data_IF_947753690410
#
_entry.id   IF_947753690410
#
_cell.length_a   1.000
_cell.length_b   1.000
_cell.length_c   1.000
_cell.angle_alpha   90.00
_cell.angle_beta   90.00
_cell.angle_gamma   90.00
#
_symmetry.space_group_name_H-M   'P 1'
#
loop_
_entity.id
_entity.type
_entity.pdbx_description
1 polymer ?
#
# COMPACT_ATOMS: atom_id res chain seq x y z
N UNK A 1 26.33 93.16 -21.34
CA UNK A 1 25.60 92.26 -22.06
C UNK A 1 26.08 91.10 -22.81
N UNK A 2 26.16 90.25 -22.78
CA UNK A 2 26.73 89.22 -24.03
C UNK A 2 26.01 87.88 -23.52
N UNK A 3 25.29 87.49 -24.55
CA UNK A 3 23.88 86.80 -25.06
C UNK A 3 24.43 84.81 -24.43
N UNK A 4 23.30 84.41 -23.95
CA UNK A 4 23.40 82.88 -23.60
C UNK A 4 22.92 82.46 -25.29
N UNK A 5 23.46 81.50 -25.59
CA UNK A 5 23.04 80.66 -26.42
C UNK A 5 22.44 79.01 -25.91
N UNK A 6 21.46 78.94 -26.62
CA UNK A 6 20.27 77.72 -26.08
C UNK A 6 20.98 76.41 -26.91
N UNK A 7 21.27 75.03 -25.96
CA UNK A 7 21.47 74.08 -26.21
C UNK A 7 20.43 73.38 -27.02
N UNK A 8 20.96 72.51 -28.41
CA UNK A 8 20.01 72.16 -29.13
C UNK A 8 19.18 70.71 -28.01
N UNK A 9 17.76 70.01 -28.13
CA UNK A 9 17.41 68.98 -27.60
C UNK A 9 17.85 67.83 -28.41
N UNK A 10 18.57 67.25 -27.38
CA UNK A 10 18.82 65.83 -27.99
C UNK A 10 17.94 64.74 -28.75
N UNK A 11 17.56 64.54 -29.74
CA UNK A 11 16.54 63.61 -30.60
C UNK A 11 16.71 62.24 -29.53
N UNK A 12 15.16 61.45 -29.23
CA UNK A 12 14.97 60.67 -28.66
C UNK A 12 15.51 59.44 -29.00
N UNK A 13 16.72 58.48 -28.79
CA UNK A 13 17.00 57.45 -29.27
C UNK A 13 15.80 56.48 -29.81
N UNK A 14 16.11 55.64 -30.69
CA UNK A 14 14.98 54.61 -31.45
C UNK A 14 14.51 54.04 -30.13
N UNK A 15 13.67 53.30 -29.91
CA UNK A 15 13.55 52.15 -29.32
C UNK A 15 13.48 50.65 -30.07
N UNK A 16 14.87 50.28 -29.20
CA UNK A 16 14.76 48.82 -29.75
C UNK A 16 13.40 48.40 -29.40
N UNK A 17 12.90 47.35 -30.82
CA UNK A 17 12.14 46.66 -31.19
C UNK A 17 12.31 45.42 -30.10
N UNK A 18 10.74 45.45 -29.24
CA UNK A 18 11.05 44.26 -28.43
C UNK A 18 10.23 43.11 -29.63
N UNK A 19 11.36 42.01 -29.95
CA UNK A 19 10.86 40.69 -30.72
C UNK A 19 9.50 39.96 -29.00
N UNK A 20 8.77 39.96 -29.79
CA UNK A 20 7.74 39.24 -29.35
C UNK A 20 8.32 37.63 -28.54
N UNK A 21 8.51 38.13 -27.27
CA UNK A 21 8.33 36.79 -25.97
C UNK A 21 7.52 35.61 -26.94
N UNK A 22 8.06 34.49 -27.54
CA UNK A 22 7.46 33.52 -28.59
C UNK A 22 7.09 32.70 -27.28
N UNK A 23 6.29 32.53 -26.64
CA UNK A 23 5.84 32.09 -25.28
C UNK A 23 4.81 30.93 -26.01
N UNK A 24 5.17 29.25 -25.17
CA UNK A 24 4.09 28.44 -25.35
C UNK A 24 2.64 29.18 -25.28
N UNK A 25 1.71 28.36 -25.95
CA UNK A 25 0.52 28.87 -25.64
C UNK A 25 0.03 27.96 -24.50
N UNK A 26 -0.95 28.12 -23.34
CA UNK A 26 -1.50 27.80 -22.45
C UNK A 26 -1.49 25.95 -22.67
N UNK A 27 -2.00 25.95 -23.65
CA UNK A 27 -2.86 24.70 -24.47
C UNK A 27 -1.19 23.49 -24.48
N UNK A 28 -0.22 24.21 -24.70
CA UNK A 28 1.46 23.49 -25.18
C UNK A 28 1.62 23.55 -23.49
N UNK A 29 1.56 24.43 -22.89
CA UNK A 29 2.14 24.36 -21.29
C UNK A 29 1.68 23.04 -20.75
N UNK A 30 -0.20 23.19 -21.09
CA UNK A 30 -0.27 21.78 -20.33
C UNK A 30 -0.19 20.66 -20.53
N UNK A 31 -0.36 20.58 -22.33
CA UNK A 31 0.35 19.29 -23.01
C UNK A 31 1.56 18.49 -22.10
N UNK A 32 2.96 19.81 -22.26
CA UNK A 32 4.23 19.83 -22.32
C UNK A 32 4.27 18.89 -20.32
N UNK A 33 3.77 19.89 -19.72
CA UNK A 33 3.11 19.09 -18.51
C UNK A 33 3.09 17.71 -18.15
N UNK A 34 1.81 17.62 -18.72
CA UNK A 34 1.30 16.19 -19.17
C UNK A 34 2.16 15.63 -19.33
N UNK A 35 2.97 15.67 -20.41
CA UNK A 35 4.23 14.40 -21.00
C UNK A 35 5.01 14.21 -19.68
N UNK A 36 5.58 14.87 -19.34
CA UNK A 36 6.44 15.31 -18.43
C UNK A 36 5.87 14.65 -17.38
N UNK A 37 4.75 14.39 -16.61
CA UNK A 37 4.29 13.77 -15.13
C UNK A 37 4.16 12.03 -15.76
N UNK A 38 3.53 11.92 -17.12
CA UNK A 38 3.39 10.85 -17.48
C UNK A 38 4.96 9.93 -17.85
N UNK A 39 6.03 10.75 -18.58
CA UNK A 39 7.54 10.24 -18.50
C UNK A 39 7.59 10.19 -17.00
N UNK A 40 7.70 10.69 -16.11
CA UNK A 40 8.32 10.61 -14.91
C UNK A 40 7.92 9.44 -14.43
N UNK A 41 6.52 9.08 -14.66
CA UNK A 41 5.75 7.77 -13.88
C UNK A 41 6.23 6.62 -14.51
N UNK A 42 6.77 6.45 -15.72
CA UNK A 42 7.05 5.69 -16.99
C UNK A 42 8.47 5.21 -16.38
N UNK A 43 9.37 6.67 -16.56
CA UNK A 43 10.51 6.03 -15.42
C UNK A 43 10.44 5.30 -14.02
N UNK A 44 9.60 5.94 -13.25
CA UNK A 44 9.63 5.44 -11.91
C UNK A 44 9.28 3.62 -11.85
N UNK A 45 8.24 3.69 -12.65
CA UNK A 45 7.66 1.56 -12.83
C UNK A 45 8.81 0.94 -13.59
N UNK A 46 9.75 1.52 -14.53
CA UNK A 46 11.10 1.38 -14.97
C UNK A 46 12.29 0.67 -14.11
N UNK A 47 11.92 1.73 -13.45
CA UNK A 47 13.45 1.40 -12.03
C UNK A 47 12.66 0.37 -11.72
N UNK A 48 11.43 0.45 -10.88
CA UNK A 48 10.41 -0.68 -10.24
C UNK A 48 10.66 -2.02 -11.02
N UNK A 49 10.81 -1.89 -11.66
CA UNK A 49 10.97 -3.63 -12.79
C UNK A 49 12.44 -4.07 -12.62
N UNK A 50 13.23 -3.16 -12.59
CA UNK A 50 14.60 -3.28 -13.17
C UNK A 50 15.01 -3.62 -11.20
N UNK A 51 14.40 -2.91 -10.43
CA UNK A 51 14.68 -3.28 -8.84
C UNK A 51 14.14 -4.73 -8.56
N UNK A 52 13.27 -5.15 -9.28
CA UNK A 52 12.33 -6.14 -8.88
C UNK A 52 13.42 -7.36 -9.58
N UNK A 53 13.89 -7.14 -11.11
CA UNK A 53 14.71 -8.33 -11.58
C UNK A 53 16.04 -8.45 -10.81
N UNK A 54 16.95 -6.83 -10.25
CA UNK A 54 17.84 -7.60 -8.95
C UNK A 54 17.67 -8.39 -7.70
N UNK A 55 16.48 -8.59 -7.56
CA UNK A 55 15.83 -9.05 -6.50
C UNK A 55 15.81 -10.56 -6.71
N UNK A 56 15.07 -10.71 -8.04
CA UNK A 56 14.63 -12.32 -8.71
C UNK A 56 16.22 -12.98 -8.68
N UNK A 57 18.00 -12.41 -9.45
CA UNK A 57 18.93 -12.52 -9.45
C UNK A 57 19.39 -13.08 -7.65
N UNK A 58 19.13 -12.32 -7.12
CA UNK A 58 19.12 -12.25 -5.17
C UNK A 58 18.95 -13.60 -4.70
N UNK A 59 17.48 -13.46 -4.96
CA UNK A 59 17.03 -14.61 -4.70
C UNK A 59 17.49 -15.84 -5.28
N UNK A 60 17.65 -15.92 -6.44
CA UNK A 60 18.09 -17.07 -7.17
C UNK A 60 19.47 -17.69 -6.67
N UNK A 61 20.23 -16.59 -5.97
CA UNK A 61 21.45 -16.43 -5.05
C UNK A 61 21.11 -17.15 -4.32
N UNK A 62 20.29 -17.30 -3.29
CA UNK A 62 19.85 -17.42 -2.32
C UNK A 62 20.24 -16.38 -1.08
N UNK A 63 20.17 -14.90 -1.41
CA UNK A 63 20.61 -13.81 -1.02
C UNK A 63 19.19 -13.35 -0.09
N UNK A 64 18.92 -12.49 0.70
CA UNK A 64 17.75 -12.26 1.58
C UNK A 64 17.70 -10.91 1.62
N UNK A 65 17.77 -10.05 0.08
CA UNK A 65 17.51 -8.51 0.61
C UNK A 65 16.05 -8.24 0.19
N UNK A 66 15.08 -8.93 1.53
CA UNK A 66 13.80 -8.77 1.28
C UNK A 66 13.02 -7.22 1.95
N UNK A 67 13.14 -6.28 1.29
CA UNK A 67 12.70 -5.12 1.73
C UNK A 67 11.44 -4.58 0.62
N UNK A 68 10.78 -3.89 1.47
CA UNK A 68 9.51 -3.38 0.97
C UNK A 68 10.04 -2.33 -0.22
N UNK A 69 10.84 -1.59 -0.02
CA UNK A 69 11.66 -0.49 -0.49
C UNK A 69 11.82 -0.78 -2.26
N UNK A 70 12.16 -2.06 -2.30
CA UNK A 70 12.45 -3.00 -3.58
C UNK A 70 11.10 -2.77 -4.62
N UNK A 71 9.58 -2.31 -4.05
CA UNK A 71 8.02 -2.39 -4.02
C UNK A 71 7.46 -1.30 -3.76
N UNK A 72 8.06 0.48 -4.79
CA UNK A 72 7.16 1.14 -4.28
C UNK A 72 5.98 1.40 -4.43
N UNK A 73 5.30 2.15 -3.42
CA UNK A 73 3.58 2.38 -3.42
C UNK A 73 3.57 2.87 -4.79
N UNK A 74 2.31 2.39 -5.19
CA UNK A 74 1.54 3.00 -6.42
C UNK A 74 0.18 3.23 -5.64
N UNK A 75 0.03 4.96 -6.11
CA UNK A 75 -1.32 5.32 -5.22
C UNK A 75 -2.49 4.96 -6.04
N UNK A 76 -2.42 5.34 -7.45
CA UNK A 76 -3.48 4.84 -8.44
C UNK A 76 -3.90 3.25 -8.57
N UNK A 77 -3.49 2.25 -8.03
CA UNK A 77 -3.32 0.96 -7.67
C UNK A 77 -3.86 0.54 -6.39
N UNK A 78 -4.32 1.94 -5.66
CA UNK A 78 -4.62 1.98 -3.78
C UNK A 78 -3.51 0.60 -3.22
N UNK A 79 -2.31 0.65 -3.45
CA UNK A 79 -1.25 0.26 -2.54
C UNK A 79 -0.70 0.93 -1.87
N UNK A 80 -0.73 0.29 -0.19
CA UNK A 80 -0.76 1.34 1.10
C UNK A 80 -0.18 -0.11 1.47
N UNK A 81 1.52 0.41 1.83
CA UNK A 81 2.46 -1.02 2.92
C UNK A 81 2.05 -0.61 3.97
N UNK A 82 1.80 -2.22 4.86
CA UNK A 82 2.05 -1.62 6.04
C UNK A 82 3.16 -1.58 6.52
N UNK A 83 3.85 -0.80 7.57
CA UNK A 83 4.87 -0.39 8.34
C UNK A 83 5.64 -1.69 9.04
N UNK A 84 7.13 -1.56 8.99
CA UNK A 84 7.70 -2.75 9.17
C UNK A 84 7.17 -3.33 10.82
N UNK A 85 6.43 -2.55 11.60
CA UNK A 85 5.81 -2.87 13.13
C UNK A 85 4.68 -3.92 12.85
N UNK A 86 4.21 -2.69 12.09
CA UNK A 86 2.95 -3.82 11.48
C UNK A 86 3.00 -4.80 11.06
N UNK A 87 3.51 -5.04 10.02
CA UNK A 87 4.05 -6.26 9.12
C UNK A 87 4.41 -7.07 9.95
N UNK A 88 5.41 -6.96 10.93
CA UNK A 88 6.17 -8.28 12.15
C UNK A 88 4.99 -8.88 13.03
N UNK A 89 3.59 -7.49 13.58
CA UNK A 89 3.05 -8.13 14.41
C UNK A 89 2.11 -8.98 13.67
N UNK A 90 1.95 -8.99 12.68
CA UNK A 90 0.30 -9.49 11.91
C UNK A 90 1.24 -11.12 11.05
N UNK A 91 2.73 -10.75 10.99
CA UNK A 91 3.39 -11.81 10.16
C UNK A 91 3.51 -12.75 12.32
N UNK A 92 4.26 -12.36 13.31
CA UNK A 92 3.40 -13.32 14.40
C UNK A 92 2.36 -13.90 14.80
N UNK A 93 1.54 -13.18 14.30
CA UNK A 93 0.69 -13.58 14.75
C UNK A 93 -0.13 -15.04 13.64
N UNK A 94 0.01 -14.58 12.85
CA UNK A 94 0.16 -15.52 11.16
C UNK A 94 0.11 -17.32 11.80
N UNK A 95 1.73 -16.92 12.38
CA UNK A 95 2.59 -17.87 12.42
C UNK A 95 2.33 -18.85 13.88
N UNK A 96 1.69 -18.15 14.62
CA UNK A 96 1.10 -18.38 15.95
C UNK A 96 -0.52 -19.27 15.37
N UNK A 97 -1.37 -18.47 14.61
CA UNK A 97 -2.28 -19.02 14.52
C UNK A 97 -2.31 -20.67 13.38
N UNK A 98 -0.91 -20.80 12.38
CA UNK A 98 -0.63 -21.20 11.65
C UNK A 98 -0.72 -23.33 12.49
N UNK A 99 0.06 -23.06 13.21
CA UNK A 99 0.66 -24.64 13.58
C UNK A 99 1.51 -24.97 12.88
N UNK A 100 1.66 -24.88 11.84
CA UNK A 100 2.94 -25.38 10.80
C UNK A 100 2.43 -25.61 9.59
N UNK A 101 1.21 -25.07 9.35
CA UNK A 101 0.36 -25.07 8.23
C UNK A 101 1.03 -24.14 7.04
N UNK A 102 -0.17 -23.93 6.27
CA UNK A 102 -0.10 -23.15 4.96
C UNK A 102 -0.73 -21.75 5.76
N UNK A 103 0.28 -20.84 5.31
CA UNK A 103 -0.16 -19.35 5.51
C UNK A 103 -0.62 -18.58 3.97
N UNK A 104 -1.56 -18.31 3.83
CA UNK A 104 -2.27 -17.63 2.14
C UNK A 104 -2.39 -15.76 2.86
N UNK A 105 -1.66 -15.17 1.95
CA UNK A 105 -1.72 -13.81 1.85
C UNK A 105 -2.38 -13.54 0.98
N UNK A 106 -3.69 -12.43 1.10
CA UNK A 106 -4.14 -11.80 0.03
C UNK A 106 -4.26 -10.34 -0.06
N UNK A 107 -3.38 -10.01 -0.83
CA UNK A 107 -3.23 -8.45 -1.35
C UNK A 107 -1.93 -7.77 0.18
N UNK A 108 -1.11 -8.44 0.93
CA UNK A 108 -0.87 -8.37 2.00
C UNK A 108 0.92 -8.22 1.34
N UNK A 109 1.22 -7.75 0.81
CA UNK A 109 2.77 -8.11 0.69
C UNK A 109 4.02 -7.81 1.73
N UNK A 110 3.82 -7.05 2.20
CA UNK A 110 4.28 -6.06 3.74
C UNK A 110 4.60 -7.92 4.93
N UNK A 111 3.43 -7.57 4.95
CA UNK A 111 3.46 -9.29 5.76
C UNK A 111 4.12 -10.46 5.07
N UNK A 112 3.48 -10.89 4.14
CA UNK A 112 4.89 -11.55 3.44
C UNK A 112 6.14 -11.43 3.32
N UNK A 113 6.68 -10.33 3.15
CA UNK A 113 8.04 -9.86 2.76
C UNK A 113 8.91 -10.18 4.19
N UNK A 114 7.73 -9.92 5.47
CA UNK A 114 7.59 -10.23 6.59
C UNK A 114 8.30 -11.46 7.01
N UNK A 115 7.34 -12.60 6.55
CA UNK A 115 7.55 -13.45 7.28
C UNK A 115 9.08 -14.48 6.44
N UNK A 116 8.81 -13.86 5.15
CA UNK A 116 9.99 -14.89 4.58
C UNK A 116 11.44 -14.10 4.95
N UNK A 117 11.60 -12.65 5.66
CA UNK A 117 12.40 -12.16 6.38
C UNK A 117 13.09 -12.87 7.93
N UNK A 118 11.63 -13.68 8.34
CA UNK A 118 11.45 -14.22 9.25
C UNK A 118 12.04 -15.90 9.72
N UNK A 119 12.36 -16.46 8.29
CA UNK A 119 12.80 -17.34 7.70
C UNK A 119 11.51 -18.28 8.41
N UNK A 120 10.22 -17.93 8.44
CA UNK A 120 9.67 -19.14 8.73
C UNK A 120 9.02 -20.19 7.83
N UNK A 121 8.97 -21.63 9.14
CA UNK A 121 8.80 -23.12 8.33
C UNK A 121 7.55 -23.10 7.69
N UNK A 122 6.48 -22.13 7.91
CA UNK A 122 5.15 -22.68 7.18
C UNK A 122 5.24 -22.64 5.73
N UNK A 123 4.67 -22.85 5.33
CA UNK A 123 4.24 -22.86 3.54
C UNK A 123 3.75 -21.78 3.24
N UNK A 124 4.36 -20.90 2.16
CA UNK A 124 3.54 -19.47 2.09
C UNK A 124 2.97 -19.45 0.75
N UNK A 125 1.48 -18.48 0.82
CA UNK A 125 1.02 -18.26 -0.75
C UNK A 125 0.77 -17.03 -0.94
N UNK A 126 1.54 -16.36 -1.78
CA UNK A 126 0.84 -15.05 -1.74
C UNK A 126 0.37 -14.76 -3.36
N UNK A 127 -1.30 -14.37 -3.03
CA UNK A 127 -2.24 -13.90 -3.80
C UNK A 127 -1.80 -12.20 -4.09
N UNK A 128 -1.09 -11.61 -5.02
CA UNK A 128 -1.06 -10.15 -5.42
C UNK A 128 -1.51 -10.12 -6.62
N UNK A 129 -1.94 -8.63 -7.25
CA UNK A 129 -2.41 -7.99 -8.52
C UNK A 129 -1.12 -7.72 -9.01
N UNK A 130 0.00 -6.83 -7.96
CA UNK A 130 0.98 -6.41 -8.39
C UNK A 130 2.03 -7.22 -9.57
N UNK A 131 2.37 -7.91 -10.67
CA UNK A 131 3.26 -8.31 -11.16
C UNK A 131 4.41 -8.29 -10.47
N UNK A 132 5.09 -7.49 -10.01
CA UNK A 132 6.56 -7.09 -9.26
C UNK A 132 6.92 -8.18 -8.80
N UNK A 133 6.30 -8.90 -7.81
CA UNK A 133 6.33 -9.66 -6.90
C UNK A 133 6.35 -10.88 -7.67
N UNK A 134 6.08 -11.14 -8.52
CA UNK A 134 6.09 -12.72 -9.43
C UNK A 134 7.73 -13.08 -9.57
N UNK A 135 8.50 -12.64 -9.04
CA UNK A 135 10.42 -12.91 -9.02
C UNK A 135 9.87 -13.94 -7.22
N UNK A 136 9.08 -13.80 -6.46
CA UNK A 136 8.63 -15.16 -5.77
C UNK A 136 8.10 -15.95 -5.85
N UNK A 137 8.74 -17.54 -5.83
CA UNK A 137 7.51 -18.90 -6.35
C UNK A 137 6.05 -18.72 -5.64
N UNK A 138 6.34 -18.41 -4.72
CA UNK A 138 4.87 -18.28 -3.70
C UNK A 138 4.15 -17.28 -4.54
N UNK A 139 4.55 -16.24 -5.31
CA UNK A 139 3.39 -15.33 -5.59
C UNK A 139 2.60 -15.83 -6.98
N UNK A 140 1.15 -15.79 -6.82
CA UNK A 140 0.59 -16.10 -7.81
C UNK A 140 -0.20 -14.63 -8.03
N UNK A 141 -0.27 -14.56 -9.47
CA UNK A 141 -1.76 -13.01 -9.89
C UNK A 141 -2.73 -13.47 -9.65
N UNK A 142 -2.88 -12.40 -9.24
CA UNK A 142 -4.52 -12.35 -8.41
C UNK A 142 -5.54 -11.12 -8.70
N UNK A 143 -6.43 -10.88 -9.13
CA UNK A 143 -7.30 -10.01 -9.17
C UNK A 143 -8.47 -10.15 -8.51
N UNK A 144 -8.99 -9.31 -7.61
CA UNK A 144 -10.15 -9.37 -7.31
C UNK A 144 -11.72 -9.49 -7.64
N UNK A 145 -11.43 -8.70 -8.82
CA UNK A 145 -12.55 -8.22 -10.00
C UNK A 145 -13.06 -9.94 -10.53
N UNK A 146 -11.98 -10.73 -10.70
CA UNK A 146 -12.34 -12.37 -11.15
C UNK A 146 -11.67 -13.38 -9.74
N UNK A 147 -12.82 -13.31 -8.54
CA UNK A 147 -11.64 -14.19 -7.58
C UNK A 147 -11.54 -15.28 -7.70
N UNK A 148 -12.15 -16.48 -8.02
CA UNK A 148 -12.04 -17.79 -8.15
C UNK A 148 -11.12 -17.59 -9.22
N UNK A 149 -10.52 -17.05 -10.66
CA UNK A 149 -9.60 -17.45 -11.40
C UNK A 149 -8.44 -17.85 -11.30
N UNK A 150 -7.64 -19.16 -11.51
CA UNK A 150 -6.66 -19.40 -11.01
C UNK A 150 -5.58 -19.80 -10.02
N UNK A 151 -7.34 -19.74 -8.82
CA UNK A 151 -6.95 -20.03 -7.77
C UNK A 151 -5.81 -21.69 -7.89
N UNK A 152 -4.55 -21.93 -6.70
CA UNK A 152 -4.12 -23.07 -6.33
C UNK A 152 -4.36 -24.00 -5.40
N UNK A 153 -4.28 -25.37 -5.90
CA UNK A 153 -5.31 -26.13 -4.78
C UNK A 153 -4.09 -26.56 -3.49
N UNK A 154 -5.02 -25.59 -2.82
CA UNK A 154 -4.28 -25.86 -1.32
C UNK A 154 -5.41 -25.52 -0.27
N UNK A 155 -5.15 -25.56 1.05
CA UNK A 155 -5.84 -25.54 1.95
C UNK A 155 -4.98 -24.63 3.14
N UNK A 156 -5.25 -23.26 3.23
CA UNK A 156 -5.18 -22.66 4.56
C UNK A 156 -4.95 -22.91 5.96
N UNK A 157 -4.62 -23.07 6.96
CA UNK A 157 -3.82 -23.09 8.32
C UNK A 157 -5.13 -21.90 8.47
N UNK A 158 -4.03 -20.45 7.96
CA UNK A 158 -4.06 -18.84 8.36
C UNK A 158 -4.50 -18.43 7.11
N UNK A 159 -5.54 -17.22 6.93
CA UNK A 159 -5.48 -16.77 5.43
C UNK A 159 -5.69 -14.99 6.04
N UNK A 160 -4.44 -14.28 5.55
CA UNK A 160 -4.61 -12.86 6.08
C UNK A 160 -4.96 -12.15 4.76
N UNK A 161 -5.88 -11.56 4.90
CA UNK A 161 -6.70 -10.34 3.81
C UNK A 161 -5.99 -9.11 3.92
N UNK A 162 -5.84 -7.95 3.03
CA UNK A 162 -5.87 -6.86 3.36
C UNK A 162 -6.05 -5.71 1.64
N UNK A 163 -7.08 -5.73 1.38
CA UNK A 163 -7.84 -5.80 0.01
C UNK A 163 -7.68 -4.17 -0.01
N UNK A 164 -7.50 -3.85 -1.22
CA UNK A 164 -6.80 -2.36 -1.93
C UNK A 164 -7.80 -1.52 -1.64
N UNK A 165 -9.08 -1.83 -2.06
CA UNK A 165 -10.03 -0.93 -1.16
C UNK A 165 -11.10 -0.78 -0.30
N UNK A 166 -11.18 -0.26 0.68
CA UNK A 166 -11.77 -0.12 2.11
C UNK A 166 -13.44 0.18 1.43
N UNK A 167 -13.90 -0.73 0.43
CA UNK A 167 -15.53 -1.05 0.46
C UNK A 167 -15.67 -2.26 0.33
N UNK A 168 -17.53 -2.77 0.33
CA UNK A 168 -18.05 -4.02 0.61
C UNK A 168 -17.85 -4.72 -0.61
N UNK A 169 -17.97 -4.38 -1.73
CA UNK A 169 -17.72 -4.96 -2.96
C UNK A 169 -16.41 -6.10 -2.73
N UNK A 170 -15.10 -4.84 -2.61
CA UNK A 170 -13.68 -5.37 -3.42
C UNK A 170 -13.63 -6.26 -2.03
N UNK A 171 -13.95 -6.09 -0.21
CA UNK A 171 -14.32 -6.85 0.66
C UNK A 171 -14.42 -8.49 0.42
N UNK A 172 -15.70 -8.43 -0.68
CA UNK A 172 -16.71 -9.37 -0.32
C UNK A 172 -15.94 -10.45 -1.49
N UNK A 173 -15.50 -9.72 -2.56
CA UNK A 173 -14.81 -10.67 -3.57
C UNK A 173 -14.02 -11.07 -3.29
N UNK A 174 -13.16 -10.42 -2.28
CA UNK A 174 -11.37 -10.90 -1.53
C UNK A 174 -11.85 -12.10 -0.23
N UNK A 175 -13.08 -11.84 0.14
CA UNK A 175 -13.40 -12.53 1.19
C UNK A 175 -14.35 -14.24 0.68
N UNK A 176 -14.43 -14.01 -0.96
CA UNK A 176 -14.78 -15.49 -1.91
C UNK A 176 -13.68 -16.02 -1.98
N UNK A 177 -12.35 -15.44 -2.36
CA UNK A 177 -11.43 -16.11 -2.50
C UNK A 177 -10.78 -16.76 -1.65
N UNK A 178 -10.58 -16.06 0.06
CA UNK A 178 -10.25 -16.28 1.03
C UNK A 178 -10.95 -17.47 1.88
N UNK A 179 -12.50 -17.86 1.76
CA UNK A 179 -13.45 -19.01 1.86
C UNK A 179 -12.60 -20.37 0.89
N UNK A 180 -12.76 -19.81 -0.56
CA UNK A 180 -12.42 -21.34 -1.21
C UNK A 180 -11.25 -21.73 -0.82
N UNK A 181 -9.73 -20.99 0.14
CA UNK A 181 -8.62 -21.57 0.22
C UNK A 181 -8.94 -22.49 1.76
N UNK A 182 -9.84 -21.87 2.07
CA UNK A 182 -10.04 -22.34 3.58
C UNK A 182 -10.67 -24.05 4.10
N UNK A 183 -9.97 -24.29 5.15
CA UNK A 183 -10.91 -25.55 5.49
C UNK A 183 -11.63 -24.93 6.80
N UNK A 184 -12.08 -26.31 7.28
CA UNK A 184 -12.66 -26.11 8.54
C UNK A 184 -12.62 -25.36 10.00
N UNK A 185 -11.36 -25.52 10.14
CA UNK A 185 -10.48 -24.89 11.18
C UNK A 185 -9.76 -23.25 10.57
N UNK A 186 -9.89 -22.94 9.36
CA UNK A 186 -8.97 -22.31 8.95
C UNK A 186 -9.29 -20.59 9.76
N UNK A 187 -8.20 -20.31 10.10
CA UNK A 187 -7.87 -18.31 10.58
C UNK A 187 -8.06 -17.85 9.59
N UNK A 188 -9.09 -16.54 10.18
CA UNK A 188 -8.62 -15.08 9.00
C UNK A 188 -8.32 -14.56 10.11
N UNK A 189 -7.56 -13.51 9.43
CA UNK A 189 -7.12 -11.97 9.62
C UNK A 189 -7.56 -11.05 8.79
N UNK A 190 -8.31 -10.09 9.21
CA UNK A 190 -8.40 -9.38 8.24
C UNK A 190 -7.91 -8.06 8.40
N UNK A 191 -7.44 -7.19 7.25
CA UNK A 191 -6.89 -5.87 7.76
C UNK A 191 -7.59 -4.54 6.58
N UNK A 192 -8.45 -3.81 7.35
CA UNK A 192 -9.64 -3.01 6.40
C UNK A 192 -9.74 -1.76 7.25
N UNK A 193 -10.75 -0.65 6.78
CA UNK A 193 -11.59 -0.07 7.73
C UNK A 193 -12.49 -0.49 8.52
N UNK A 194 -13.05 0.35 9.15
CA UNK A 194 -13.94 0.51 10.53
C UNK A 194 -15.27 -0.09 9.34
N UNK A 195 -15.42 1.19 7.98
CA UNK A 195 -16.89 1.22 7.55
C UNK A 195 -17.11 -0.45 6.80
N UNK A 196 -16.35 -1.12 6.83
CA UNK A 196 -16.86 -2.42 6.13
C UNK A 196 -16.74 -3.36 7.18
N UNK A 197 -17.04 -3.60 8.41
CA UNK A 197 -16.59 -4.12 9.74
C UNK A 197 -17.91 -5.14 9.52
N UNK A 198 -18.85 -4.91 9.21
CA UNK A 198 -20.72 -5.80 9.08
C UNK A 198 -20.53 -6.76 7.71
N UNK A 199 -19.46 -6.28 6.74
CA UNK A 199 -19.22 -7.22 5.26
C UNK A 199 -17.98 -7.96 6.09
N UNK A 200 -17.45 -7.51 6.73
CA UNK A 200 -16.01 -8.54 7.21
C UNK A 200 -17.12 -9.73 7.88
N UNK A 201 -17.57 -9.59 9.36
CA UNK A 201 -18.27 -10.12 10.01
C UNK A 201 -19.26 -11.42 9.34
N UNK A 202 -20.18 -10.52 8.46
CA UNK A 202 -21.06 -11.31 7.65
C UNK A 202 -20.51 -12.54 6.75
N UNK A 203 -19.24 -12.30 5.71
CA UNK A 203 -18.55 -13.02 4.88
C UNK A 203 -17.08 -13.98 5.41
N UNK A 204 -16.86 -13.64 6.51
CA UNK A 204 -15.52 -13.93 7.12
C UNK A 204 -15.84 -14.77 8.26
N UNK A 205 -16.72 -14.08 9.18
CA UNK A 205 -16.87 -14.39 10.47
C UNK A 205 -16.10 -14.07 12.02
N UNK A 206 -15.47 -12.74 10.91
CA UNK A 206 -14.31 -12.68 11.82
C UNK A 206 -14.77 -10.68 12.60
N UNK A 207 -14.36 -10.95 13.72
CA UNK A 207 -14.92 -9.71 14.75
C UNK A 207 -13.55 -8.83 14.76
N UNK A 208 -13.80 -7.78 14.85
CA UNK A 208 -12.55 -6.21 15.23
C UNK A 208 -12.00 -7.18 16.27
N UNK A 209 -10.79 -6.57 16.05
CA UNK A 209 -9.60 -6.52 17.07
C UNK A 209 -9.06 -5.47 17.66
N UNK A 210 -8.58 -5.55 19.01
CA UNK A 210 -7.69 -4.28 19.50
C UNK A 210 -6.76 -3.61 18.65
N UNK A 211 -6.03 -4.48 17.61
CA UNK A 211 -4.64 -4.26 16.68
C UNK A 211 -5.08 -3.02 15.52
N UNK A 212 -4.29 -2.28 15.75
CA UNK A 212 -4.14 -0.99 14.30
C UNK A 212 -3.30 -1.23 13.49
N UNK A 213 -3.50 -1.72 12.74
CA UNK A 213 -2.51 -1.30 11.53
C UNK A 213 -1.88 -0.16 10.85
N UNK A 214 -0.83 0.27 11.07
CA UNK A 214 -0.02 1.07 10.70
C UNK A 214 0.16 0.94 9.05
N UNK A 215 0.76 1.98 8.08
CA UNK A 215 1.23 2.06 7.11
C UNK A 215 2.18 3.14 7.07
N UNK A 216 3.21 2.42 5.84
CA UNK A 216 4.72 3.69 5.90
C UNK A 216 4.27 4.51 5.16
N UNK A 217 3.44 5.12 4.40
CA UNK A 217 3.05 6.26 3.25
C UNK A 217 2.10 7.34 4.72
N UNK A 218 2.14 6.75 5.72
CA UNK A 218 0.73 7.43 6.18
C UNK A 218 -0.95 7.46 6.06
N UNK A 219 -1.65 6.73 6.46
CA UNK A 219 -3.10 7.05 5.58
C UNK A 219 -3.79 7.58 6.91
N UNK A 220 -4.51 8.67 6.62
CA UNK A 220 -5.77 9.43 7.41
C UNK A 220 -6.35 8.37 7.94
N UNK A 221 -6.72 7.45 6.95
CA UNK A 221 -8.20 6.55 7.80
C UNK A 221 -7.78 5.47 8.35
N UNK A 222 -8.18 5.60 9.39
CA UNK A 222 -7.96 4.40 10.28
C UNK A 222 -8.32 2.92 9.96
N UNK A 223 -6.98 2.28 10.42
CA UNK A 223 -7.52 0.77 9.86
C UNK A 223 -8.03 0.05 11.09
N UNK A 224 -8.69 -1.28 10.84
CA UNK A 224 -8.71 -2.05 11.94
C UNK A 224 -8.02 -3.68 11.55
N UNK A 225 -7.69 -4.36 12.71
CA UNK A 225 -7.55 -5.74 12.26
C UNK A 225 -9.02 -6.47 12.54
N UNK A 226 -9.22 -7.53 12.11
CA UNK A 226 -10.24 -8.68 12.42
C UNK A 226 -9.80 -9.90 12.75
N UNK A 227 -10.31 -10.90 13.29
CA UNK A 227 -10.22 -11.92 13.43
C UNK A 227 -11.48 -13.11 13.87
N UNK A 228 -11.13 -14.29 13.82
CA UNK A 228 -12.48 -14.89 13.49
C UNK A 228 -12.11 -16.41 14.70
N UNK A 229 -11.07 -15.98 16.00
CA UNK A 229 -10.65 -16.81 16.85
C UNK A 229 -10.51 -16.12 18.12
N UNK A 230 -10.35 -16.88 19.16
CA UNK A 230 -9.98 -16.45 20.47
C UNK A 230 -8.23 -15.86 20.81
N UNK A 231 -7.83 -15.14 20.57
CA UNK A 231 -6.34 -15.11 20.10
C UNK A 231 -5.72 -14.63 22.12
N UNK A 232 -4.35 -15.23 22.06
CA UNK A 232 -4.12 -15.33 23.52
C UNK A 232 -3.51 -14.27 23.58
N UNK A 233 -3.17 -13.09 22.11
CA UNK A 233 -2.18 -12.25 21.96
C UNK A 233 -3.47 -11.04 22.44
N UNK A 234 -2.91 -10.29 23.78
CA UNK A 234 -3.70 -8.86 23.24
C UNK A 234 -4.47 -8.26 22.18
N UNK A 235 -3.12 -7.62 21.55
CA UNK A 235 -3.65 -7.39 20.48
C UNK A 235 -4.42 -7.52 19.25
N UNK A 236 -5.19 -9.10 19.22
CA UNK A 236 -5.94 -9.91 18.74
C UNK A 236 -6.90 -10.31 19.50
N UNK A 237 -7.40 -9.89 20.41
CA UNK A 237 -8.78 -10.36 21.63
C UNK A 237 -9.31 -9.28 20.95
N UNK A 238 -10.66 -9.56 20.82
CA UNK A 238 -12.02 -9.28 20.46
C UNK A 238 -12.21 -7.56 21.65
N UNK A 239 -12.48 -6.61 19.86
CA UNK A 239 -11.98 -5.37 20.45
C UNK A 239 -14.07 -4.87 20.57
N UNK A 240 -14.61 -4.66 20.71
CA UNK A 240 -16.07 -4.12 21.34
C UNK A 240 -16.24 -3.16 20.36
N UNK A 241 -17.36 -2.99 19.32
CA UNK A 241 -17.94 -2.07 18.19
C UNK A 241 -17.90 -0.79 19.00
N UNK A 242 -17.38 0.59 18.60
CA UNK A 242 -17.87 1.52 19.58
C UNK A 242 -18.64 2.02 18.85
N UNK A 243 -20.07 2.53 19.98
CA UNK A 243 -21.53 3.15 19.69
C UNK A 243 -21.28 4.28 18.69
N UNK A 244 -20.70 5.27 18.68
CA UNK A 244 -19.93 6.08 18.61
C UNK A 244 -19.28 6.41 16.98
N UNK A 245 -19.05 5.40 16.55
CA UNK A 245 -18.18 5.24 15.39
C UNK A 245 -16.90 5.11 15.88
N UNK A 246 -15.65 5.13 14.50
CA UNK A 246 -14.36 4.73 14.62
C UNK A 246 -13.43 5.84 15.01
N UNK A 247 -13.73 6.73 16.17
CA UNK A 247 -13.31 8.35 15.68
C UNK A 247 -12.91 8.32 17.38
N UNK A 248 -12.00 7.27 18.18
CA UNK A 248 -11.48 7.53 19.34
C UNK A 248 -10.20 8.35 19.90
N UNK A 249 -10.33 8.87 18.72
CA UNK A 249 -8.85 10.15 18.51
C UNK A 249 -7.62 9.45 19.00
N UNK A 250 -7.56 7.92 18.68
CA UNK A 250 -6.37 6.60 18.88
C UNK A 250 -5.77 7.06 17.14
N UNK A 251 -6.39 7.20 16.24
CA UNK A 251 -5.87 7.09 14.75
C UNK A 251 -4.02 8.20 14.82
N UNK A 252 -4.06 8.64 15.64
CA UNK A 252 -2.55 9.20 15.35
C UNK A 252 -1.67 8.88 16.50
N UNK A 253 -2.06 8.29 17.63
CA UNK A 253 -0.92 8.08 18.02
C UNK A 253 0.21 7.22 17.65
N UNK A 254 0.57 6.73 16.61
CA UNK A 254 1.73 5.94 15.96
C UNK A 254 2.70 6.61 15.34
N UNK A 255 2.16 7.85 14.99
CA UNK A 255 3.22 8.75 14.21
C UNK A 255 3.88 9.52 15.64
N UNK A 256 5.47 9.72 16.04
CA UNK A 256 5.68 10.01 16.30
C UNK A 256 5.99 11.36 16.74
N UNK A 257 5.01 12.28 17.87
CA UNK A 257 5.36 13.32 18.72
C UNK A 257 6.30 13.71 19.25
N UNK A 258 7.59 14.85 17.69
CA UNK A 258 8.67 15.27 18.57
C UNK A 258 8.09 16.63 19.33
N UNK A 259 8.01 17.07 20.75
CA UNK A 259 7.56 17.20 21.50
C UNK A 259 7.98 18.72 21.22
N UNK A 260 6.99 19.20 20.61
CA UNK A 260 7.20 20.88 20.97
C UNK A 260 6.88 21.75 22.27
N UNK A 261 8.12 21.30 22.70
CA UNK A 261 7.88 22.28 24.52
C UNK A 261 7.85 23.76 23.68
N UNK A 262 6.61 23.78 24.50
CA UNK A 262 6.62 25.66 24.31
C UNK A 262 6.82 25.68 26.38
#
# INVERSE_FOLDING_TARGET
>A
MLATVPRPALAPEPALSSSPEVGLSAAALAALSQFMVESQALEEMAAAYAAADELAAAEAKGDKPWSMEAFPEQWGMSQFWNDEETARRLARECVAQANGGTIVLISSPSVFLMLKKMAVPNPLLLLEYDTRFAVFPEFRAYDYARPLAHLPDVQAAVVLVDPPYVNDECFSKTAETARALAGPDTKFIACSGWVVRECVAQTLGARMANFRPGHAGGLATPFRAYVNYESKNPAFQYDPDPEDGDNDGTAFAGAGGVGVDA
#
